data_IF_887751042289
#
_entry.id   IF_887751042289
#
_cell.length_a   1.000
_cell.length_b   1.000
_cell.length_c   1.000
_cell.angle_alpha   90.00
_cell.angle_beta   90.00
_cell.angle_gamma   90.00
#
_symmetry.space_group_name_H-M   'P 1'
#
loop_
_entity.id
_entity.type
_entity.pdbx_description
1 polymer ?
#
# COMPACT_ATOMS: atom_id res chain seq x y z
N UNK A 1 -23.37 6.91 13.98
CA UNK A 1 -22.32 5.97 13.83
C UNK A 1 -22.50 4.94 14.91
N UNK A 2 -23.33 4.17 14.19
CA UNK A 2 -23.30 2.87 15.74
C UNK A 2 -22.43 1.88 15.67
N UNK A 3 -22.46 0.70 16.76
CA UNK A 3 -21.30 -0.12 16.71
C UNK A 3 -21.06 -1.12 16.04
N UNK A 4 -22.41 -1.16 15.21
CA UNK A 4 -21.99 -2.55 13.90
C UNK A 4 -21.73 -1.87 13.23
N UNK A 5 -22.18 -0.47 12.70
CA UNK A 5 -21.39 0.40 11.18
C UNK A 5 -20.13 0.27 11.71
N UNK A 6 -19.25 0.63 13.14
CA UNK A 6 -18.24 0.63 13.40
C UNK A 6 -17.37 -0.64 12.83
N UNK A 7 -17.90 -1.92 13.64
CA UNK A 7 -17.40 -2.93 13.10
C UNK A 7 -17.14 -3.18 11.69
N UNK A 8 -18.04 -2.79 10.56
CA UNK A 8 -18.31 -3.27 9.00
C UNK A 8 -17.00 -2.45 8.74
N UNK A 9 -16.60 -1.24 8.98
CA UNK A 9 -15.88 -0.39 8.38
C UNK A 9 -14.23 -0.97 9.06
N UNK A 10 -14.23 -1.56 10.21
CA UNK A 10 -13.21 -1.83 10.78
C UNK A 10 -12.31 -3.38 10.10
N UNK A 11 -13.59 -4.11 10.31
CA UNK A 11 -13.57 -5.43 9.05
C UNK A 11 -13.16 -5.21 7.76
N UNK A 12 -13.72 -4.12 7.22
CA UNK A 12 -13.65 -3.82 5.46
C UNK A 12 -12.48 -3.32 5.31
N UNK A 13 -11.67 -2.37 6.60
CA UNK A 13 -10.22 -2.04 6.45
C UNK A 13 -9.17 -3.37 6.60
N UNK A 14 -9.55 -4.22 7.72
CA UNK A 14 -8.36 -4.55 7.62
C UNK A 14 -8.46 -5.92 6.68
N UNK A 15 -9.46 -6.47 6.13
CA UNK A 15 -9.58 -7.34 4.71
C UNK A 15 -9.20 -6.60 3.59
N UNK A 16 -8.88 -5.53 3.37
CA UNK A 16 -8.48 -4.39 2.49
C UNK A 16 -6.92 -4.46 2.48
N UNK A 17 -6.58 -4.07 3.85
CA UNK A 17 -4.75 -4.12 3.98
C UNK A 17 -4.63 -5.24 4.50
N UNK A 18 -5.23 -6.43 4.30
CA UNK A 18 -4.61 -8.12 4.06
C UNK A 18 -3.94 -8.26 2.82
N UNK A 19 -5.56 -7.70 1.96
CA UNK A 19 -5.34 -7.62 0.41
C UNK A 19 -4.18 -7.28 -0.50
N UNK A 20 -4.03 -6.17 0.44
CA UNK A 20 -2.88 -4.81 -0.30
C UNK A 20 -1.43 -5.45 -0.26
N UNK A 21 -1.54 -5.69 1.26
CA UNK A 21 -0.11 -6.31 1.66
C UNK A 21 0.19 -7.75 0.69
N UNK A 22 -0.65 -8.78 0.68
CA UNK A 22 -0.19 -9.44 -0.41
C UNK A 22 0.02 -9.10 -1.85
N UNK A 23 -0.79 -8.04 -2.56
CA UNK A 23 -0.58 -7.66 -3.94
C UNK A 23 1.06 -7.28 -3.40
N UNK A 24 0.97 -6.10 -2.54
CA UNK A 24 2.72 -5.52 -2.53
C UNK A 24 3.86 -6.38 -2.56
N UNK A 25 3.63 -7.59 -1.89
CA UNK A 25 4.44 -9.26 -1.82
C UNK A 25 4.56 -9.84 -3.22
N UNK A 26 3.64 -9.62 -4.06
CA UNK A 26 3.46 -10.11 -5.10
C UNK A 26 4.24 -9.50 -5.94
N UNK A 27 4.62 -8.02 -6.05
CA UNK A 27 5.78 -7.32 -6.60
C UNK A 27 6.69 -7.58 -6.41
N UNK A 28 7.10 -8.33 -5.55
CA UNK A 28 8.98 -8.88 -5.15
C UNK A 28 9.35 -7.16 -4.68
N UNK A 29 9.16 -6.59 -4.51
CA UNK A 29 9.70 -5.16 -4.55
C UNK A 29 10.79 -5.52 -3.96
N UNK A 30 11.25 -6.49 -2.87
CA UNK A 30 12.39 -6.49 -1.95
C UNK A 30 12.34 -8.20 -1.91
N UNK A 31 13.92 -8.69 -2.16
CA UNK A 31 14.10 -9.79 -2.82
C UNK A 31 13.85 -10.84 -0.91
N UNK A 32 14.06 -10.29 0.05
CA UNK A 32 14.11 -10.69 1.39
C UNK A 32 13.14 -10.62 2.51
N UNK A 33 11.89 -9.47 1.70
CA UNK A 33 10.88 -9.44 2.56
C UNK A 33 10.05 -11.21 2.95
N UNK A 34 9.61 -10.97 4.09
CA UNK A 34 8.66 -12.05 4.46
C UNK A 34 7.65 -10.95 4.60
N UNK A 35 6.52 -12.52 4.07
CA UNK A 35 5.10 -12.04 4.12
C UNK A 35 4.30 -10.67 4.51
N UNK A 36 4.53 -10.42 5.82
CA UNK A 36 4.38 -9.65 6.84
C UNK A 36 5.15 -8.25 6.84
N UNK A 37 6.22 -8.53 6.29
CA UNK A 37 7.41 -7.29 6.02
C UNK A 37 6.73 -5.82 5.60
N UNK A 38 5.81 -6.00 4.83
CA UNK A 38 5.11 -4.73 3.95
C UNK A 38 4.00 -4.38 5.03
N UNK A 39 3.60 -4.96 5.56
CA UNK A 39 1.88 -4.37 6.20
C UNK A 39 2.18 -3.02 7.15
N UNK A 40 2.64 -2.23 7.35
CA UNK A 40 3.15 -1.35 7.65
C UNK A 40 3.32 -0.42 6.30
N UNK A 41 4.08 -0.58 5.31
CA UNK A 41 3.36 0.27 3.76
C UNK A 41 2.59 -0.12 3.64
N UNK A 42 1.86 -1.33 3.64
CA UNK A 42 0.34 -1.27 3.37
C UNK A 42 -0.91 -0.56 3.69
N UNK A 43 -0.38 -0.31 5.25
CA UNK A 43 -1.22 0.72 5.90
C UNK A 43 -1.56 2.17 5.48
N UNK A 44 -0.02 2.50 5.19
CA UNK A 44 0.65 3.59 4.50
C UNK A 44 -0.23 4.21 3.37
N UNK A 45 -0.50 3.44 2.18
CA UNK A 45 -0.61 3.42 1.11
C UNK A 45 -2.44 3.13 1.14
N UNK A 46 -3.16 2.42 1.83
CA UNK A 46 -4.29 2.11 2.21
C UNK A 46 -5.20 3.15 2.79
N UNK A 47 -4.73 3.71 3.95
CA UNK A 47 -4.53 5.39 4.60
C UNK A 47 -5.23 6.29 3.21
N UNK A 48 -4.26 6.30 2.44
CA UNK A 48 -4.24 7.27 1.61
C UNK A 48 -5.29 7.07 0.70
N UNK A 49 -5.59 6.17 -0.18
CA UNK A 49 -6.19 5.60 -1.14
C UNK A 49 -7.51 6.09 -0.50
N UNK A 50 -7.75 5.72 0.55
CA UNK A 50 -9.32 5.67 1.68
C UNK A 50 -9.74 7.42 1.80
N UNK A 51 -8.14 8.10 1.42
CA UNK A 51 -8.28 9.59 1.49
C UNK A 51 -8.73 10.22 0.16
N UNK A 52 -9.15 9.15 -0.93
CA UNK A 52 -8.76 10.01 -2.09
C UNK A 52 -7.25 10.75 -2.72
N UNK A 53 -6.25 10.28 -2.44
CA UNK A 53 -5.14 10.78 -2.52
C UNK A 53 -4.72 10.92 -4.13
N UNK A 54 -4.11 12.44 -4.64
CA UNK A 54 -3.67 11.94 -5.91
C UNK A 54 -2.56 11.11 -6.27
N UNK A 55 -1.81 10.89 -7.37
CA UNK A 55 -1.31 10.11 -8.01
C UNK A 55 -0.08 10.48 -7.22
N UNK A 56 0.82 11.86 -7.35
CA UNK A 56 2.21 12.38 -7.18
C UNK A 56 1.94 11.92 -5.97
N UNK A 57 1.06 12.11 -4.76
CA UNK A 57 1.13 12.05 -3.09
C UNK A 57 1.63 10.68 -3.00
N UNK A 58 0.54 9.55 -3.84
CA UNK A 58 0.89 8.48 -3.40
C UNK A 58 2.23 8.09 -3.71
N UNK A 59 2.63 7.99 -5.17
CA UNK A 59 4.27 8.22 -5.67
C UNK A 59 5.27 8.57 -4.80
N UNK A 60 5.12 9.80 -3.96
CA UNK A 60 6.08 10.54 -3.00
C UNK A 60 6.73 9.38 -1.90
N UNK A 61 4.89 9.18 -1.42
CA UNK A 61 5.17 8.18 -0.49
C UNK A 61 5.70 6.86 -0.55
N UNK A 62 5.30 6.23 -1.55
CA UNK A 62 6.12 5.17 -2.37
C UNK A 62 7.66 5.17 -1.98
N UNK A 63 7.87 6.11 -2.85
CA UNK A 63 9.39 6.40 -2.81
C UNK A 63 10.27 7.03 -1.75
N UNK A 64 9.35 7.32 -0.60
CA UNK A 64 9.89 7.48 0.49
C UNK A 64 9.69 6.42 1.59
N UNK A 65 8.85 5.21 1.33
CA UNK A 65 8.73 4.35 2.43
C UNK A 65 9.94 3.25 2.00
N UNK A 66 9.97 2.88 0.34
CA UNK A 66 10.83 2.23 -0.24
C UNK A 66 12.63 2.67 0.28
N UNK A 67 12.85 3.95 -0.06
CA UNK A 67 14.10 4.55 0.64
C UNK A 67 14.21 4.38 1.61
N UNK A 68 13.10 5.10 3.16
CA UNK A 68 14.10 5.37 3.86
C UNK A 68 13.55 4.28 4.98
N UNK A 69 12.50 3.57 4.74
CA UNK A 69 12.41 2.47 5.57
C UNK A 69 12.73 1.32 5.33
N UNK A 70 13.12 0.83 3.69
CA UNK A 70 13.27 -0.17 3.01
C UNK A 70 15.02 -0.24 2.69
N UNK A 71 15.22 1.20 2.45
CA UNK A 71 16.45 1.72 2.18
C UNK A 71 17.21 1.00 0.71
N UNK A 72 16.04 1.43 0.21
CA UNK A 72 16.52 0.82 -1.78
C UNK A 72 16.58 2.46 -1.84
N UNK A 73 17.55 2.51 -3.56
CA UNK A 73 18.03 3.30 -3.78
C UNK A 73 16.96 3.76 -5.00
N UNK A 74 16.60 5.11 -5.31
CA UNK A 74 15.89 5.71 -6.39
C UNK A 74 15.95 4.72 -7.83
N UNK A 75 17.19 4.61 -8.18
CA UNK A 75 16.99 3.62 -9.51
C UNK A 75 17.07 1.99 -9.36
N UNK A 76 16.35 1.17 -8.31
CA UNK A 76 16.39 -0.03 -7.98
C UNK A 76 14.97 -0.62 -8.25
N UNK A 77 13.67 0.66 -8.30
CA UNK A 77 12.25 0.50 -8.11
C UNK A 77 12.00 1.40 -9.46
N UNK A 78 10.74 1.17 -9.95
CA UNK A 78 10.00 2.04 -10.75
C UNK A 78 8.82 2.74 -10.11
N UNK A 79 8.78 4.17 -9.41
CA UNK A 79 7.86 4.62 -8.72
C UNK A 79 6.63 4.89 -9.08
N UNK A 80 6.67 5.10 -10.39
CA UNK A 80 5.50 5.23 -11.49
C UNK A 80 4.59 4.28 -11.59
N UNK A 81 5.37 2.87 -12.20
CA UNK A 81 4.79 1.77 -12.55
C UNK A 81 4.15 1.33 -10.90
N UNK A 82 4.58 1.43 -9.91
CA UNK A 82 4.11 0.75 -8.74
C UNK A 82 2.79 1.82 -7.86
N UNK A 83 3.25 3.04 -8.83
CA UNK A 83 1.77 3.79 -8.22
C UNK A 83 0.79 3.61 -8.89
N UNK A 84 1.21 3.35 -10.28
CA UNK A 84 -0.02 2.94 -11.38
C UNK A 84 -0.72 1.54 -10.66
N UNK A 85 0.34 0.66 -10.87
CA UNK A 85 -0.33 -1.22 -10.39
C UNK A 85 -0.91 -1.24 -8.88
N UNK A 86 -0.87 0.25 -8.11
CA UNK A 86 -1.51 0.58 -6.92
C UNK A 86 -2.72 1.36 -7.25
N UNK A 87 -3.09 2.16 -7.39
CA UNK A 87 -4.17 2.60 -8.04
C UNK A 87 -5.23 1.69 -9.03
N UNK A 88 -4.27 1.24 -9.83
CA UNK A 88 -5.15 -0.27 -10.65
C UNK A 88 -5.72 -1.13 -9.77
N UNK A 89 -5.50 -1.63 -9.12
CA UNK A 89 -5.47 -2.45 -7.63
C UNK A 89 -6.74 -1.89 -6.97
N UNK A 90 -6.65 -0.84 -6.48
CA UNK A 90 -7.75 -0.38 -5.30
C UNK A 90 -8.97 0.09 -6.32
N UNK A 91 -8.75 0.38 -7.98
CA UNK A 91 -9.90 0.71 -8.43
C UNK A 91 -11.05 -0.40 -9.26
N UNK A 92 -9.99 -1.76 -9.11
CA UNK A 92 -10.99 -3.51 -8.68
C UNK A 92 -11.16 -4.00 -8.49
N UNK A 93 -11.12 -3.82 -6.67
CA UNK A 93 -11.62 -4.15 -5.92
C UNK A 93 -12.68 -4.27 -5.56
#
# INVERSE_FOLDING_TARGET
MDKNEMNFIITEHNSRLILLNKFLYSMNLIASASKNSLMHFAEKLLQQLEKEAEYDKLKAIIEWELCVSYGLSLDEFNSEKITHDVFDWWENL
#
